data_IF_937269925557
#
_entry.id   IF_937269925557
#
_cell.length_a   1.000
_cell.length_b   1.000
_cell.length_c   1.000
_cell.angle_alpha   90.00
_cell.angle_beta   90.00
_cell.angle_gamma   90.00
#
_symmetry.space_group_name_H-M   'P 1'
#
loop_
_entity.id
_entity.type
_entity.pdbx_description
1 polymer ?
#
# COMPACT_ATOMS: atom_id res chain seq x y z
N UNK A 1 24.12 32.51 30.85
CA UNK A 1 23.30 31.48 30.52
C UNK A 1 23.22 30.25 29.13
N UNK A 2 23.75 29.40 29.46
CA UNK A 2 24.38 28.31 28.58
C UNK A 2 23.14 28.11 28.64
N UNK A 3 22.23 27.90 27.57
CA UNK A 3 21.05 26.90 26.95
C UNK A 3 21.53 25.62 26.51
N UNK A 4 21.32 24.66 27.52
CA UNK A 4 21.30 23.19 27.71
C UNK A 4 19.88 22.87 26.63
N UNK A 5 20.74 21.98 25.61
CA UNK A 5 19.26 21.61 24.65
C UNK A 5 18.71 20.18 25.15
N UNK A 6 17.33 21.06 25.47
CA UNK A 6 16.74 20.25 25.86
C UNK A 6 16.23 18.98 24.95
N UNK A 7 16.44 18.10 25.70
CA UNK A 7 15.93 16.18 24.88
C UNK A 7 14.42 16.64 24.33
N UNK A 8 14.53 16.99 23.09
CA UNK A 8 13.25 16.68 22.22
C UNK A 8 12.63 15.27 22.60
N UNK A 9 11.33 15.20 22.86
CA UNK A 9 11.06 13.82 23.02
C UNK A 9 11.10 13.06 22.06
N UNK A 10 11.40 11.86 21.96
CA UNK A 10 11.58 10.72 20.94
C UNK A 10 9.79 10.40 20.82
N UNK A 11 9.27 10.67 19.15
CA UNK A 11 7.88 9.81 19.14
C UNK A 11 8.19 8.93 19.95
N UNK A 12 7.04 8.31 19.54
CA UNK A 12 6.61 6.53 20.08
C UNK A 12 6.50 6.01 18.89
N UNK A 13 7.45 4.57 18.83
CA UNK A 13 7.20 3.91 17.39
C UNK A 13 5.98 3.34 16.87
N UNK A 14 5.91 3.98 15.34
CA UNK A 14 4.70 3.40 14.71
C UNK A 14 4.14 1.97 14.66
N UNK A 15 3.41 1.54 15.19
CA UNK A 15 2.89 0.04 14.57
C UNK A 15 3.09 -0.58 13.28
N UNK A 16 3.77 -1.55 13.31
CA UNK A 16 4.65 -1.87 11.51
C UNK A 16 3.73 -1.91 10.84
N UNK A 17 2.15 -2.12 11.57
CA UNK A 17 1.04 -2.29 10.10
C UNK A 17 0.85 -1.40 9.44
N UNK A 18 1.38 -0.24 9.86
CA UNK A 18 0.45 1.16 9.28
C UNK A 18 2.20 1.99 8.72
N UNK A 19 3.40 1.19 8.92
CA UNK A 19 4.52 1.08 8.11
C UNK A 19 4.59 0.42 6.33
N UNK A 20 3.41 -1.27 6.67
CA UNK A 20 3.31 -1.36 5.39
C UNK A 20 2.28 -1.24 4.70
N UNK A 21 2.73 -0.96 3.39
CA UNK A 21 1.57 -0.69 2.09
C UNK A 21 0.42 -1.83 1.70
N UNK A 22 0.88 -3.51 2.32
CA UNK A 22 0.26 -4.32 2.22
C UNK A 22 -1.07 -4.18 2.66
N UNK A 23 -1.41 -4.22 3.96
CA UNK A 23 -3.00 -4.19 4.19
C UNK A 23 -3.76 -3.20 3.21
N UNK A 24 -3.22 -1.91 3.30
CA UNK A 24 -3.61 -0.89 2.40
C UNK A 24 -4.14 -1.16 1.20
N UNK A 25 -3.34 -2.35 0.48
CA UNK A 25 -3.80 -2.63 -1.12
C UNK A 25 -4.71 -4.11 -0.99
N UNK A 26 -4.81 -4.39 0.30
CA UNK A 26 -5.81 -5.59 0.59
C UNK A 26 -7.20 -4.94 0.95
N UNK A 27 -7.04 -3.82 1.89
CA UNK A 27 -8.45 -3.35 1.82
C UNK A 27 -9.62 -2.22 0.86
N UNK A 28 -8.11 -1.83 0.31
CA UNK A 28 -8.50 -1.01 -0.99
C UNK A 28 -9.40 -2.38 -2.33
N UNK A 29 -8.47 -3.39 -2.29
CA UNK A 29 -8.82 -4.64 -3.44
C UNK A 29 -10.25 -5.02 -2.86
N UNK A 30 -10.46 -5.74 -1.85
CA UNK A 30 -11.73 -5.61 -1.07
C UNK A 30 -12.95 -4.79 -1.09
N UNK A 31 -12.47 -4.12 -1.19
CA UNK A 31 -13.71 -2.78 -1.35
C UNK A 31 -14.10 -2.42 -2.74
N UNK A 32 -13.15 -2.69 -3.67
CA UNK A 32 -13.36 -2.70 -4.86
C UNK A 32 -14.45 -4.02 -5.51
N UNK A 33 -13.69 -5.47 -5.18
CA UNK A 33 -14.36 -6.67 -5.19
C UNK A 33 -15.75 -6.39 -4.48
N UNK A 34 -16.01 -6.02 -3.24
CA UNK A 34 -17.40 -6.03 -2.66
C UNK A 34 -18.27 -5.14 -3.58
N UNK A 35 -17.60 -4.05 -4.11
CA UNK A 35 -18.74 -3.12 -4.74
C UNK A 35 -19.31 -3.97 -6.23
N UNK A 36 -17.91 -4.11 -6.84
CA UNK A 36 -18.47 -4.69 -8.13
C UNK A 36 -19.38 -6.01 -7.55
N UNK A 37 -19.34 -6.87 -6.81
CA UNK A 37 -20.49 -7.90 -6.68
C UNK A 37 -21.61 -7.11 -6.32
N UNK A 38 -21.50 -5.89 -5.74
CA UNK A 38 -22.72 -5.70 -5.24
C UNK A 38 -23.93 -4.87 -6.87
N UNK A 39 -22.56 -4.39 -7.37
CA UNK A 39 -23.14 -3.66 -8.50
C UNK A 39 -23.56 -5.13 -9.76
N UNK A 40 -23.33 -5.86 -9.83
CA UNK A 40 -23.74 -7.11 -10.10
C UNK A 40 -25.01 -7.84 -9.81
N UNK A 41 -25.15 -7.94 -8.40
CA UNK A 41 -25.95 -8.61 -7.83
C UNK A 41 -27.58 -7.74 -7.44
N UNK A 42 -27.23 -6.62 -7.35
CA UNK A 42 -28.48 -5.50 -6.88
C UNK A 42 -28.91 -4.72 -8.21
N UNK A 43 -29.94 -4.78 -8.49
CA UNK A 43 -30.54 -3.63 -9.90
C UNK A 43 -30.44 -2.48 -9.79
N UNK A 44 -30.20 -2.15 -8.71
CA UNK A 44 -30.37 -0.61 -8.74
C UNK A 44 -28.83 -0.10 -8.43
N UNK A 45 -27.93 -0.56 -8.45
CA UNK A 45 -26.68 -0.79 -8.90
C UNK A 45 -25.97 -0.66 -9.55
N UNK A 46 -26.77 -1.70 -10.94
CA UNK A 46 -26.39 -1.78 -11.90
C UNK A 46 -25.38 -0.56 -13.02
N UNK A 47 -25.82 1.02 -12.54
CA UNK A 47 -24.76 1.80 -13.20
C UNK A 47 -23.43 2.11 -13.17
N UNK A 48 -23.41 1.06 -11.92
CA UNK A 48 -21.44 1.52 -10.92
C UNK A 48 -20.64 0.01 -11.89
N UNK A 49 -21.11 -0.91 -12.73
CA UNK A 49 -20.73 -1.76 -12.97
C UNK A 49 -19.33 -1.38 -13.66
N UNK A 50 -19.32 -0.50 -14.95
CA UNK A 50 -18.61 0.19 -15.23
C UNK A 50 -17.27 1.25 -14.61
N UNK A 51 -17.67 1.72 -13.35
CA UNK A 51 -16.65 2.24 -12.51
C UNK A 51 -15.93 1.34 -11.70
N UNK A 52 -16.83 0.17 -11.30
CA UNK A 52 -16.68 -1.06 -10.53
C UNK A 52 -15.19 -1.68 -11.31
N UNK A 53 -15.58 -2.05 -12.48
CA UNK A 53 -14.62 -2.43 -13.68
C UNK A 53 -13.20 -2.00 -14.02
N UNK A 54 -13.38 -1.09 -13.64
CA UNK A 54 -12.11 0.62 -14.06
C UNK A 54 -11.49 0.60 -12.87
N UNK A 55 -12.09 0.41 -11.60
CA UNK A 55 -11.50 0.41 -10.50
C UNK A 55 -10.93 -0.62 -10.03
N UNK A 56 -11.48 -2.01 -10.60
CA UNK A 56 -10.44 -3.27 -10.67
C UNK A 56 -9.27 -3.13 -11.22
N UNK A 57 -9.32 -2.95 -12.68
CA UNK A 57 -8.23 -2.69 -13.57
C UNK A 57 -7.17 -1.64 -13.24
N UNK A 58 -7.58 -0.30 -12.22
CA UNK A 58 -6.72 0.51 -12.01
C UNK A 58 -6.05 0.18 -10.63
N UNK A 59 -7.03 -0.55 -10.21
CA UNK A 59 -5.97 -0.87 -8.90
C UNK A 59 -4.97 -2.21 -9.19
N UNK A 60 -5.38 -3.27 -10.04
CA UNK A 60 -4.57 -4.39 -10.44
C UNK A 60 -3.44 -3.98 -11.45
N UNK A 61 -3.54 -2.59 -11.87
CA UNK A 61 -2.72 -2.24 -12.95
C UNK A 61 -1.41 -1.22 -12.18
N UNK A 62 -2.09 -0.49 -10.65
CA UNK A 62 -1.10 -0.13 -9.71
C UNK A 62 -0.54 -0.91 -8.77
N UNK A 63 -1.14 -1.74 -8.61
CA UNK A 63 -0.27 -2.87 -7.96
C UNK A 63 0.66 -3.67 -8.45
N UNK A 64 0.26 -4.14 -9.74
CA UNK A 64 1.23 -4.93 -10.37
C UNK A 64 2.52 -3.81 -10.90
N UNK A 65 2.37 -2.72 -10.79
CA UNK A 65 3.33 -1.79 -11.33
C UNK A 65 4.31 -1.78 -9.85
N UNK A 66 3.13 -1.61 -8.80
CA UNK A 66 4.10 -1.64 -7.76
C UNK A 66 4.83 -2.66 -6.87
N UNK A 67 4.47 -3.86 -7.45
CA UNK A 67 5.14 -5.25 -7.78
C UNK A 67 6.10 -5.28 -7.98
N UNK A 68 6.38 -4.71 -9.36
CA UNK A 68 7.32 -4.70 -10.11
C UNK A 68 8.32 -4.19 -9.93
N UNK A 69 8.45 -3.07 -9.17
CA UNK A 69 8.89 -1.77 -8.69
C UNK A 69 9.67 -2.56 -7.11
N UNK A 70 8.61 -3.05 -6.33
CA UNK A 70 9.94 -3.61 -5.60
C UNK A 70 10.44 -4.81 -5.87
N UNK A 71 10.17 -6.03 -7.05
CA UNK A 71 11.41 -6.83 -7.72
C UNK A 71 12.23 -6.11 -8.14
N UNK A 72 12.24 -5.07 -8.70
CA UNK A 72 13.34 -4.36 -9.38
C UNK A 72 14.32 -3.86 -8.08
N UNK A 73 13.97 -3.65 -7.44
CA UNK A 73 14.41 -2.86 -6.16
C UNK A 73 15.36 -4.02 -5.33
N UNK A 74 14.75 -5.12 -4.74
CA UNK A 74 15.31 -6.31 -4.56
C UNK A 74 16.44 -6.95 -5.29
N UNK A 75 16.43 -6.57 -6.82
CA UNK A 75 17.72 -6.91 -7.79
C UNK A 75 18.71 -6.04 -7.54
N UNK A 76 18.90 -5.03 -6.56
CA UNK A 76 19.66 -3.82 -6.46
C UNK A 76 19.79 -2.75 -7.51
N UNK A 77 18.76 -2.91 -8.11
CA UNK A 77 19.08 -1.70 -9.92
C UNK A 77 19.11 -0.51 -8.64
N UNK A 78 20.44 0.17 -9.30
CA UNK A 78 20.66 1.71 -8.24
C UNK A 78 20.30 2.97 -9.16
N UNK A 79 18.68 2.65 -9.49
CA UNK A 79 17.78 3.78 -9.45
C UNK A 79 16.39 3.68 -9.90
N UNK A 80 15.72 2.78 -8.40
CA UNK A 80 14.59 2.42 -7.85
C UNK A 80 14.79 3.09 -6.50
N UNK A 81 13.29 3.91 -6.38
CA UNK A 81 13.21 4.49 -5.03
C UNK A 81 13.91 4.13 -4.02
N UNK A 82 14.41 5.24 -2.80
CA UNK A 82 14.70 4.84 -1.76
C UNK A 82 13.58 4.68 -0.80
N UNK A 83 13.52 3.75 0.08
CA UNK A 83 12.48 3.48 0.76
C UNK A 83 12.07 2.12 0.84
N UNK A 84 12.47 1.36 -0.29
CA UNK A 84 12.15 -0.50 -0.40
C UNK A 84 12.49 -1.27 0.27
N UNK A 85 13.56 -0.80 0.81
CA UNK A 85 14.47 -1.62 2.09
C UNK A 85 14.02 -1.61 3.20
N UNK A 86 13.22 -1.17 3.57
CA UNK A 86 12.20 -1.26 4.98
C UNK A 86 11.69 -2.64 4.65
N UNK A 87 10.82 -2.55 3.62
CA UNK A 87 10.13 -4.07 3.31
C UNK A 87 10.28 -5.34 2.90
N UNK A 88 11.81 -5.39 2.60
CA UNK A 88 13.01 -6.57 2.77
C UNK A 88 13.35 -6.93 4.12
N UNK A 89 13.88 -6.09 4.66
CA UNK A 89 14.76 -6.32 6.04
C UNK A 89 13.86 -6.83 6.93
N UNK A 90 12.36 -6.73 6.99
CA UNK A 90 11.70 -7.25 8.18
C UNK A 90 11.40 -8.91 7.63
N UNK A 91 11.57 -9.32 6.78
CA UNK A 91 11.50 -10.59 5.80
C UNK A 91 12.66 -11.58 6.18
N UNK A 92 13.95 -11.43 6.82
CA UNK A 92 14.58 -11.79 7.06
C UNK A 92 14.80 -12.11 8.62
N UNK A 93 13.88 -11.75 9.18
CA UNK A 93 14.17 -11.62 10.65
C UNK A 93 12.82 -12.88 11.01
N UNK A 94 12.05 -13.33 10.75
CA UNK A 94 11.14 -14.42 11.10
C UNK A 94 11.66 -15.77 10.07
#
# INVERSE_FOLDING_TARGET
>A
MTDEPNPSPEPPPLPPVLLEVWPVILVGALAWVGTAVAAFLVPSLESWRPVTVAGLAVGGLGTGIFVWQLAAARRGARGAQAGLENYVDHKELD
#
